data_IF_418022629055
#
_entry.id   IF_418022629055
#
_cell.length_a   1.000
_cell.length_b   1.000
_cell.length_c   1.000
_cell.angle_alpha   90.00
_cell.angle_beta   90.00
_cell.angle_gamma   90.00
#
_symmetry.space_group_name_H-M   'P 1'
#
loop_
_entity.id
_entity.type
_entity.pdbx_description
1 polymer ?
#
# COMPACT_ATOMS: atom_id res chain seq x y z
N UNK A 1 5.54 2.13 -15.18
CA UNK A 1 4.69 1.38 -13.74
C UNK A 1 3.60 1.99 -13.83
N UNK A 2 2.26 1.55 -14.33
CA UNK A 2 0.78 1.89 -14.21
C UNK A 2 0.15 1.54 -13.51
N UNK A 3 -0.78 2.26 -13.13
CA UNK A 3 -1.43 2.51 -12.05
C UNK A 3 -2.49 0.79 -11.58
N UNK A 4 -3.14 0.45 -12.82
CA UNK A 4 -3.13 -0.95 -12.55
C UNK A 4 -2.37 -2.25 -11.65
N UNK A 5 -0.50 -2.25 -12.25
CA UNK A 5 0.45 -2.49 -12.11
C UNK A 5 0.65 -2.24 -10.30
N UNK A 6 0.37 -1.14 -10.34
CA UNK A 6 0.86 -0.98 -8.43
C UNK A 6 -0.79 -1.18 -7.74
N UNK A 7 -1.82 -1.10 -8.04
CA UNK A 7 -2.85 -1.96 -7.46
C UNK A 7 -2.83 -3.52 -7.23
N UNK A 8 -1.95 -3.99 -7.73
CA UNK A 8 -1.52 -5.36 -7.91
C UNK A 8 -1.26 -5.74 -7.33
N UNK A 9 0.28 -4.84 -7.01
CA UNK A 9 1.87 -5.41 -6.35
C UNK A 9 1.14 -4.63 -4.74
N UNK A 10 0.11 -4.18 -4.63
CA UNK A 10 -0.10 -3.44 -3.51
C UNK A 10 -1.19 -4.60 -3.10
N UNK A 11 -1.92 -5.41 -3.54
CA UNK A 11 -2.85 -6.19 -3.29
C UNK A 11 -1.91 -7.57 -2.64
N UNK A 12 -0.57 -7.86 -3.57
CA UNK A 12 0.11 -8.81 -3.08
C UNK A 12 0.70 -9.10 -1.81
N UNK A 13 1.43 -7.71 -1.77
CA UNK A 13 2.18 -7.34 -0.45
C UNK A 13 1.53 -7.69 0.58
N UNK A 14 -0.39 -6.87 0.46
CA UNK A 14 -1.08 -7.15 1.67
C UNK A 14 -1.35 -8.51 1.94
N UNK A 15 -1.19 -9.45 0.69
CA UNK A 15 -1.24 -11.13 0.96
C UNK A 15 0.16 -11.64 1.98
N UNK A 16 1.34 -10.91 1.87
CA UNK A 16 1.69 -11.52 2.58
C UNK A 16 2.12 -10.74 3.71
N UNK A 17 1.55 -9.36 3.95
CA UNK A 17 1.79 -8.75 5.38
C UNK A 17 0.55 -9.13 6.26
N UNK A 18 -0.64 -9.54 5.89
CA UNK A 18 -1.36 -9.99 6.69
C UNK A 18 -2.12 -11.55 5.78
N UNK A 19 -1.24 -12.18 5.67
CA UNK A 19 -1.27 -13.92 5.88
C UNK A 19 -2.34 -14.82 5.82
N UNK A 20 -3.14 -14.62 7.28
CA UNK A 20 -3.98 -15.20 7.90
C UNK A 20 -5.01 -14.51 8.07
N UNK A 21 -5.43 -13.16 7.90
CA UNK A 21 -6.31 -12.22 7.93
C UNK A 21 -6.50 -10.96 6.93
N UNK A 22 -6.95 -12.18 5.61
CA UNK A 22 -7.21 -11.17 4.47
C UNK A 22 -8.13 -10.23 4.85
N UNK A 23 -8.89 -9.96 5.71
CA UNK A 23 -10.39 -8.70 6.26
C UNK A 23 -9.19 -7.82 6.39
N UNK A 24 -8.30 -7.97 7.39
CA UNK A 24 -8.04 -6.64 8.44
C UNK A 24 -6.84 -5.94 7.17
N UNK A 25 -6.23 -6.40 5.67
CA UNK A 25 -5.54 -5.64 4.64
C UNK A 25 -6.85 -4.41 4.40
N UNK A 26 -7.89 -4.78 4.31
CA UNK A 26 -9.10 -4.09 3.53
C UNK A 26 -9.48 -2.92 4.98
N UNK A 27 -9.42 -3.22 6.22
CA UNK A 27 -9.16 -2.59 7.61
C UNK A 27 -7.73 -1.73 7.08
N UNK A 28 -6.89 -2.00 7.16
CA UNK A 28 -5.52 -1.44 7.26
C UNK A 28 -5.72 -0.49 6.17
N UNK A 29 -6.13 -0.36 4.71
CA UNK A 29 -6.16 0.28 3.90
C UNK A 29 -6.93 1.82 4.20
N UNK A 30 -8.14 1.32 5.33
CA UNK A 30 -8.79 2.33 5.60
C UNK A 30 -8.78 3.41 6.88
N UNK A 31 -7.64 2.66 7.57
CA UNK A 31 -7.53 3.03 9.51
C UNK A 31 -6.08 4.00 8.87
N UNK A 32 -6.09 4.96 9.76
CA UNK A 32 -5.01 5.85 9.93
C UNK A 32 -3.76 5.56 9.99
N UNK A 33 -2.29 5.75 9.41
CA UNK A 33 -0.88 4.89 9.78
C UNK A 33 -0.47 6.27 10.16
N UNK A 34 0.45 5.92 11.37
CA UNK A 34 1.32 6.87 12.20
C UNK A 34 2.42 7.53 11.11
N UNK A 35 3.10 6.16 10.35
CA UNK A 35 4.21 6.84 9.42
C UNK A 35 2.95 7.70 7.84
N UNK A 36 1.97 7.51 7.85
CA UNK A 36 1.61 8.32 6.79
C UNK A 36 0.84 9.69 7.10
N UNK A 37 1.35 10.11 8.51
CA UNK A 37 1.29 11.47 8.67
C UNK A 37 -0.42 11.21 9.01
N UNK A 38 -0.90 10.08 9.76
CA UNK A 38 -2.47 9.76 10.37
C UNK A 38 -3.32 9.72 9.11
N UNK A 39 -2.67 9.63 7.77
CA UNK A 39 -3.29 9.61 6.69
C UNK A 39 -3.93 8.10 6.62
N UNK A 40 -4.71 7.53 5.62
CA UNK A 40 -5.25 6.53 5.44
C UNK A 40 -4.62 5.64 4.60
N UNK A 41 -3.92 4.95 4.17
CA UNK A 41 -2.91 4.41 2.59
C UNK A 41 -4.13 4.61 1.98
N UNK A 42 -5.67 4.43 1.62
CA UNK A 42 -6.46 4.73 0.80
C UNK A 42 -6.27 5.74 0.12
N UNK A 43 -6.17 7.03 1.37
CA UNK A 43 -6.47 8.59 0.72
C UNK A 43 -4.97 8.62 0.37
N UNK A 44 -3.84 8.62 0.32
CA UNK A 44 -2.77 8.13 -0.47
C UNK A 44 -2.97 7.76 -1.61
N UNK A 45 -3.12 6.47 -1.77
CA UNK A 45 -3.39 5.88 -2.86
C UNK A 45 -4.39 7.03 -4.15
N UNK A 46 -5.96 7.54 -3.34
CA UNK A 46 -6.45 8.74 -4.06
C UNK A 46 -5.41 9.38 -4.65
N UNK A 47 -4.34 10.16 -3.50
CA UNK A 47 -3.54 11.39 -4.27
C UNK A 47 -2.70 11.52 -5.32
N UNK A 48 -2.90 10.17 -6.14
CA UNK A 48 -2.22 9.71 -7.03
C UNK A 48 -0.89 9.02 -7.33
N UNK A 49 -0.04 8.77 -8.29
CA UNK A 49 0.91 7.61 -8.75
C UNK A 49 2.09 7.98 -7.31
N UNK A 50 2.30 8.88 -7.21
CA UNK A 50 3.54 9.27 -5.65
C UNK A 50 2.78 9.17 -4.71
N UNK A 51 1.64 8.51 -3.91
CA UNK A 51 0.88 8.00 -3.22
C UNK A 51 0.68 6.41 -3.00
N UNK A 52 0.21 6.16 -4.29
CA UNK A 52 0.68 4.64 -4.35
C UNK A 52 1.83 4.25 -4.31
N UNK A 53 3.10 4.73 -4.44
CA UNK A 53 4.30 3.83 -4.79
C UNK A 53 4.70 4.45 -3.10
N UNK A 54 4.32 5.17 -2.77
CA UNK A 54 4.75 5.39 -1.12
C UNK A 54 3.45 4.23 0.01
N UNK A 55 2.64 4.14 -0.68
CA UNK A 55 1.94 3.18 0.24
C UNK A 55 2.27 1.42 -0.25
N UNK A 56 2.73 1.02 -1.81
CA UNK A 56 3.61 -0.04 -2.04
C UNK A 56 4.93 0.20 -1.34
N UNK A 57 5.85 0.94 -1.41
CA UNK A 57 7.16 0.71 -0.33
C UNK A 57 7.05 0.51 0.52
N UNK A 58 5.58 0.85 1.37
CA UNK A 58 5.86 1.06 2.45
C UNK A 58 5.60 -1.04 2.93
N UNK A 59 4.70 -1.25 2.34
CA UNK A 59 4.02 -2.74 2.36
C UNK A 59 5.38 -3.75 1.81
N UNK A 60 5.95 -3.36 0.61
CA UNK A 60 7.49 -4.26 -0.09
C UNK A 60 8.53 -3.24 -0.10
N UNK A 61 9.39 -3.54 1.10
CA UNK A 61 10.58 -2.62 0.34
C UNK A 61 11.37 -2.83 -0.68
N UNK A 62 11.09 -4.13 -1.56
CA UNK A 62 12.07 -4.51 -2.57
C UNK A 62 11.42 -3.00 -3.55
N UNK A 63 10.34 -2.57 -3.64
CA UNK A 63 10.48 -1.75 -4.32
C UNK A 63 11.30 -0.79 -4.46
N UNK A 64 11.87 -0.53 -3.51
CA UNK A 64 13.30 0.80 -3.07
C UNK A 64 14.31 0.27 -4.54
N UNK A 65 14.02 -1.10 -4.52
CA UNK A 65 15.67 -1.46 -5.23
C UNK A 65 15.20 -1.30 -6.48
N UNK A 66 14.42 -0.79 -7.28
CA UNK A 66 14.02 -0.44 -8.49
C UNK A 66 13.98 1.27 -9.17
N UNK A 67 14.28 1.64 -8.42
CA UNK A 67 14.84 3.44 -8.42
C UNK A 67 15.92 3.54 -8.80
#
# INVERSE_FOLDING_TARGET
MNRSEMIMGIHEALGTTYPTNREYASIWLKRSVKKFKQKAPLELMLSGETGMKRVWHFLDCTQGWKD
#
